data_IF_041826521520
#
_entry.id   IF_041826521520
#
_cell.length_a   1.000
_cell.length_b   1.000
_cell.length_c   1.000
_cell.angle_alpha   90.00
_cell.angle_beta   90.00
_cell.angle_gamma   90.00
#
_symmetry.space_group_name_H-M   'P 1'
#
loop_
_entity.id
_entity.type
_entity.pdbx_description
1 polymer ?
#
# COMPACT_ATOMS: atom_id res chain seq x y z
N UNK A 1 8.88 49.65 -22.79
CA UNK A 1 8.58 49.09 -23.90
C UNK A 1 10.33 48.48 -23.96
N UNK A 2 10.17 47.25 -24.45
CA UNK A 2 11.06 46.53 -25.32
C UNK A 2 11.10 44.76 -24.58
N UNK A 3 10.83 44.09 -25.71
CA UNK A 3 9.95 42.49 -25.61
C UNK A 3 11.13 41.74 -25.64
N UNK A 4 11.18 40.40 -24.93
CA UNK A 4 12.29 39.81 -25.49
C UNK A 4 10.75 38.25 -25.00
N UNK A 5 10.88 37.78 -25.87
CA UNK A 5 10.44 36.29 -26.69
C UNK A 5 11.70 35.65 -26.54
N UNK A 6 11.34 34.84 -25.12
CA UNK A 6 12.01 33.37 -24.99
C UNK A 6 11.34 32.52 -25.70
N UNK A 7 11.93 31.99 -26.65
CA UNK A 7 11.52 31.08 -27.73
C UNK A 7 12.40 29.73 -26.86
N UNK A 8 11.39 29.08 -26.40
CA UNK A 8 11.70 28.03 -25.59
C UNK A 8 11.69 26.85 -26.91
N UNK A 9 12.90 26.33 -26.49
CA UNK A 9 13.10 25.11 -27.33
C UNK A 9 12.35 23.59 -26.95
N UNK A 10 11.87 23.21 -27.86
CA UNK A 10 10.77 21.78 -27.82
C UNK A 10 11.18 20.83 -27.92
N UNK A 11 12.63 20.59 -27.20
CA UNK A 11 13.62 19.58 -27.40
C UNK A 11 13.77 18.51 -26.07
N UNK A 12 14.10 19.71 -25.30
CA UNK A 12 14.28 18.42 -23.83
C UNK A 12 13.25 17.99 -23.14
N UNK A 13 11.64 18.86 -23.20
CA UNK A 13 10.42 17.81 -22.47
C UNK A 13 10.57 17.20 -22.53
N UNK A 14 10.84 16.40 -24.06
CA UNK A 14 10.07 15.14 -24.53
C UNK A 14 10.95 14.08 -23.49
N UNK A 15 12.14 14.37 -23.62
CA UNK A 15 13.24 13.43 -22.48
C UNK A 15 12.93 13.30 -21.27
N UNK A 16 12.46 14.52 -20.67
CA UNK A 16 11.94 14.76 -19.51
C UNK A 16 10.64 13.91 -19.28
N UNK A 17 10.03 14.12 -19.84
CA UNK A 17 8.63 13.22 -20.30
C UNK A 17 8.75 11.53 -20.34
N UNK A 18 9.60 11.06 -20.81
CA UNK A 18 9.55 10.26 -21.20
C UNK A 18 10.59 9.74 -19.75
N UNK A 19 11.32 10.28 -19.19
CA UNK A 19 11.74 9.44 -18.13
C UNK A 19 10.74 9.81 -16.75
N UNK A 20 10.13 10.80 -16.50
CA UNK A 20 8.78 11.21 -15.54
C UNK A 20 7.31 9.99 -16.07
N UNK A 21 7.62 9.63 -17.04
CA UNK A 21 6.76 8.81 -17.49
C UNK A 21 6.86 7.15 -16.94
N UNK A 22 8.52 7.04 -17.41
CA UNK A 22 9.34 5.66 -16.96
C UNK A 22 8.96 5.51 -15.23
N UNK A 23 8.41 6.34 -14.74
CA UNK A 23 8.71 6.41 -13.07
C UNK A 23 7.52 6.28 -12.57
N UNK A 24 6.63 6.81 -12.94
CA UNK A 24 5.02 6.59 -12.83
C UNK A 24 4.39 5.28 -13.06
N UNK A 25 5.01 4.53 -12.09
CA UNK A 25 4.01 3.11 -11.28
C UNK A 25 2.59 3.74 -10.95
N UNK A 26 1.81 3.87 -11.83
CA UNK A 26 0.43 4.14 -11.10
C UNK A 26 -0.13 3.45 -10.69
N UNK A 27 0.45 2.91 -9.42
CA UNK A 27 -0.46 1.58 -8.59
C UNK A 27 -1.55 2.46 -8.01
N UNK A 28 -2.18 1.37 -8.69
CA UNK A 28 -4.05 1.63 -8.44
C UNK A 28 -4.65 1.86 -7.30
N UNK A 29 -5.29 2.87 -6.96
CA UNK A 29 -5.88 3.30 -5.76
C UNK A 29 -6.83 2.05 -5.36
N UNK A 30 -7.30 1.11 -5.63
CA UNK A 30 -7.66 -0.16 -5.47
C UNK A 30 -6.36 -1.12 -4.58
N UNK A 31 -5.17 -1.12 -5.43
CA UNK A 31 -4.26 -2.01 -4.22
C UNK A 31 -3.83 -1.39 -3.26
N UNK A 32 -4.09 0.35 -2.97
CA UNK A 32 -3.94 0.73 -1.66
C UNK A 32 -4.82 0.65 -0.87
N UNK A 33 -6.11 0.66 -1.32
CA UNK A 33 -7.38 0.29 -0.54
C UNK A 33 -7.21 -1.35 -0.19
N UNK A 34 -6.38 -2.03 -0.26
CA UNK A 34 -6.27 -4.04 -0.07
C UNK A 34 -5.03 -3.72 0.82
N UNK A 35 -3.58 -2.47 0.65
CA UNK A 35 -3.31 -2.82 1.27
C UNK A 35 -3.34 -1.96 2.99
N UNK A 36 -4.31 -1.44 2.49
CA UNK A 36 -4.52 -0.45 3.87
C UNK A 36 -5.78 -1.68 4.30
N UNK A 37 -6.76 -2.26 4.11
CA UNK A 37 -7.31 -3.59 4.59
C UNK A 37 -6.48 -4.29 5.31
N UNK A 38 -5.34 -5.41 4.30
CA UNK A 38 -4.42 -6.39 4.98
C UNK A 38 -3.66 -5.87 5.99
N UNK A 39 -3.02 -4.43 6.52
CA UNK A 39 -2.39 -4.14 7.44
C UNK A 39 -3.36 -3.82 8.20
N UNK A 40 -5.01 -3.42 8.49
CA UNK A 40 -5.86 -3.67 9.28
C UNK A 40 -5.77 -5.14 9.87
N UNK A 41 -6.15 -6.13 9.08
CA UNK A 41 -5.79 -7.70 9.33
C UNK A 41 -4.68 -8.10 9.88
N UNK A 42 -4.00 -7.59 9.61
CA UNK A 42 -2.20 -7.96 10.08
C UNK A 42 -2.12 -7.52 11.39
N UNK A 43 -2.87 -6.24 12.22
CA UNK A 43 -2.65 -5.83 13.37
C UNK A 43 -3.92 -6.45 14.25
N UNK A 44 -4.93 -7.08 13.64
CA UNK A 44 -5.80 -7.42 14.56
C UNK A 44 -5.56 -9.17 14.82
N UNK A 45 -4.82 -9.58 13.51
CA UNK A 45 -4.37 -10.83 13.98
C UNK A 45 -4.26 -11.69 14.99
N UNK A 46 -3.85 -11.31 16.16
CA UNK A 46 -3.70 -11.36 17.55
C UNK A 46 -5.05 -10.98 18.34
N UNK A 47 -6.01 -10.35 17.75
CA UNK A 47 -7.03 -10.25 18.07
C UNK A 47 -6.80 -9.16 19.56
N UNK A 48 -5.90 -8.83 19.98
CA UNK A 48 -5.63 -7.78 20.60
C UNK A 48 -5.67 -6.33 20.15
N UNK A 49 -6.50 -5.20 20.06
CA UNK A 49 -6.62 -3.72 19.47
C UNK A 49 -5.62 -2.95 20.53
N UNK A 50 -4.27 -3.22 19.87
CA UNK A 50 -3.37 -2.33 20.75
C UNK A 50 -3.15 -0.93 19.61
N UNK A 51 -3.50 0.39 20.75
CA UNK A 51 -3.55 1.79 19.68
C UNK A 51 -2.75 1.73 19.52
N UNK A 52 -1.15 1.92 19.84
CA UNK A 52 0.44 1.99 19.24
C UNK A 52 0.28 1.41 18.10
N UNK A 53 -0.17 0.12 17.71
CA UNK A 53 0.40 -0.40 16.97
C UNK A 53 -0.51 -0.13 15.38
N UNK A 54 -1.91 0.65 15.26
CA UNK A 54 -2.97 1.15 14.53
C UNK A 54 -2.05 2.22 14.23
N UNK A 55 -1.70 3.04 15.43
CA UNK A 55 -0.74 4.36 15.22
C UNK A 55 0.18 4.13 14.33
N UNK A 56 1.30 3.34 14.55
CA UNK A 56 2.13 2.85 13.61
C UNK A 56 1.96 2.78 12.21
N UNK A 57 1.50 1.50 12.47
CA UNK A 57 0.87 1.29 10.90
C UNK A 57 0.01 2.28 9.96
N UNK A 58 -0.66 3.25 10.55
CA UNK A 58 -1.45 4.87 9.70
C UNK A 58 -0.15 5.76 9.49
N UNK A 59 0.81 6.12 10.28
CA UNK A 59 2.06 6.20 9.51
C UNK A 59 3.01 5.48 8.64
N UNK A 60 2.91 4.15 8.44
CA UNK A 60 4.04 3.54 7.47
C UNK A 60 2.79 3.79 5.74
N UNK A 61 1.60 3.69 6.63
CA UNK A 61 0.80 4.01 5.30
C UNK A 61 0.36 5.04 4.44
N UNK A 62 0.64 6.19 5.34
CA UNK A 62 0.68 7.32 4.80
C UNK A 62 2.25 7.83 4.37
N UNK A 63 3.05 7.60 4.23
CA UNK A 63 4.47 7.69 3.38
C UNK A 63 4.48 7.05 2.01
N UNK A 64 3.60 5.77 2.13
CA UNK A 64 3.22 5.36 0.30
C UNK A 64 2.54 6.41 -0.33
N UNK A 65 3.07 7.39 -0.98
CA UNK A 65 2.83 8.25 -2.02
C UNK A 65 3.06 7.65 -3.43
N UNK A 66 2.03 7.55 -4.27
CA UNK A 66 0.67 9.08 -3.73
C UNK A 66 -0.66 8.44 -3.32
N UNK A 67 -0.59 7.02 -3.13
CA UNK A 67 -2.24 6.67 -2.66
C UNK A 67 -2.03 6.26 -1.01
N UNK A 68 -1.39 6.48 -0.47
CA UNK A 68 -1.25 6.51 1.11
C UNK A 68 -2.21 6.79 2.08
N UNK A 69 -2.57 8.14 1.11
CA UNK A 69 -4.43 8.37 2.34
C UNK A 69 -5.23 7.80 1.79
N UNK A 70 -5.19 6.94 0.97
CA UNK A 70 -6.45 5.96 0.11
C UNK A 70 -6.18 4.67 1.39
N UNK A 71 -4.91 4.08 1.43
CA UNK A 71 -4.84 2.75 1.94
C UNK A 71 -5.23 3.00 3.67
N UNK A 72 -5.05 4.52 4.11
CA UNK A 72 -5.37 4.96 5.43
C UNK A 72 -6.74 4.75 5.61
N UNK A 73 -7.70 5.62 4.62
CA UNK A 73 -8.96 5.68 4.44
C UNK A 73 -9.72 4.40 4.68
N UNK A 74 -9.33 3.41 3.86
CA UNK A 74 -9.16 1.90 3.99
C UNK A 74 -9.32 1.27 5.44
N UNK A 75 -8.01 1.30 5.90
CA UNK A 75 -7.62 0.94 7.25
C UNK A 75 -8.81 1.34 7.93
N UNK A 76 -8.61 2.64 8.38
CA UNK A 76 -10.09 3.64 9.71
C UNK A 76 -11.56 2.90 9.09
N UNK A 77 -11.23 2.70 7.55
CA UNK A 77 -13.05 1.89 7.65
C UNK A 77 -13.11 0.83 7.94
N UNK A 78 -12.39 -0.03 8.47
CA UNK A 78 -12.23 -1.51 9.07
C UNK A 78 -12.16 -1.31 10.34
N UNK A 79 -11.73 -0.25 10.91
CA UNK A 79 -11.58 0.15 12.27
C UNK A 79 -12.94 0.68 12.95
N UNK A 80 -13.46 1.83 11.94
CA UNK A 80 -14.65 2.05 12.35
C UNK A 80 -15.92 0.85 12.46
N UNK A 81 -16.16 0.36 11.66
CA UNK A 81 -16.96 -0.85 11.62
C UNK A 81 -16.58 -2.30 12.14
N UNK A 82 -15.28 -2.33 12.91
CA UNK A 82 -15.09 -3.39 13.82
C UNK A 82 -14.65 -4.54 13.10
N UNK A 83 -14.49 -4.29 11.60
CA UNK A 83 -14.33 -5.96 10.54
C UNK A 83 -13.66 -7.00 11.34
N UNK A 84 -14.18 -7.87 10.56
CA UNK A 84 -12.79 -9.45 11.50
C UNK A 84 -12.15 -9.26 10.69
N UNK A 85 -11.03 -9.99 11.08
CA UNK A 85 -9.85 -10.28 10.37
C UNK A 85 -9.69 -11.11 9.29
N UNK A 86 -10.77 -11.81 8.96
CA UNK A 86 -11.01 -12.93 7.77
C UNK A 86 -11.96 -11.70 6.51
N UNK A 87 -12.58 -11.03 7.35
CA UNK A 87 -13.26 -9.76 5.81
C UNK A 87 -12.20 -8.83 5.36
N UNK A 88 -10.99 -8.40 6.58
CA UNK A 88 -10.45 -7.46 5.78
C UNK A 88 -9.39 -8.19 4.94
N UNK A 89 -9.19 -9.23 5.38
CA UNK A 89 -7.82 -10.25 4.69
C UNK A 89 -8.61 -10.51 3.35
N UNK A 90 -9.90 -10.83 3.29
CA UNK A 90 -11.08 -11.37 2.26
C UNK A 90 -10.74 -9.94 0.81
N UNK A 91 -11.29 -8.81 1.85
CA UNK A 91 -11.78 -7.70 0.90
C UNK A 91 -10.22 -7.24 0.04
N UNK A 92 -8.99 -7.44 0.84
CA UNK A 92 -7.51 -7.20 0.55
C UNK A 92 -7.35 -8.05 -0.88
N UNK A 93 -7.47 -9.12 -0.57
CA UNK A 93 -7.07 -10.52 -1.42
C UNK A 93 -7.87 -10.50 -2.83
N UNK A 94 -9.32 -9.60 -2.81
CA UNK A 94 -10.21 -9.44 -3.53
C UNK A 94 -9.80 -7.92 -4.33
N UNK A 95 -9.11 -6.90 -3.94
CA UNK A 95 -8.83 -5.88 -4.36
C UNK A 95 -7.94 -6.32 -4.96
N UNK A 96 -6.89 -6.70 -4.61
CA UNK A 96 -5.67 -7.98 -5.39
C UNK A 96 -5.85 -8.37 -6.48
N UNK A 97 -6.44 -9.54 -6.37
CA UNK A 97 -7.05 -10.39 -7.71
C UNK A 97 -7.79 -9.23 -9.16
N UNK A 98 -8.54 -8.22 -8.37
CA UNK A 98 -9.35 -8.22 -9.73
C UNK A 98 -8.65 -6.80 -9.97
N UNK A 99 -7.12 -6.41 -9.80
CA UNK A 99 -6.20 -5.85 -10.38
C UNK A 99 -4.88 -6.74 -10.24
N UNK A 100 -4.88 -7.86 -10.53
CA UNK A 100 -4.12 -8.38 -10.87
C UNK A 100 -3.19 -8.22 -11.68
N UNK A 101 -3.28 -7.60 -13.03
CA UNK A 101 -2.26 -6.98 -13.97
C UNK A 101 -1.70 -5.82 -13.78
N UNK A 102 -1.98 -5.36 -12.48
CA UNK A 102 -1.11 -4.12 -11.84
C UNK A 102 -0.34 -4.65 -10.69
N UNK A 103 0.26 -6.29 -10.19
CA UNK A 103 0.36 -6.92 -9.51
C UNK A 103 2.03 -6.85 -10.01
N UNK A 104 2.80 -6.32 -10.50
CA UNK A 104 3.99 -6.60 -10.97
C UNK A 104 5.09 -7.09 -9.63
N UNK A 105 6.01 -7.64 -10.06
CA UNK A 105 7.33 -7.77 -9.20
C UNK A 105 7.82 -6.81 -8.19
N UNK A 106 7.81 -5.87 -8.69
CA UNK A 106 7.93 -4.55 -8.11
C UNK A 106 7.05 -3.81 -7.03
N UNK A 107 5.68 -4.27 -7.90
CA UNK A 107 4.48 -4.01 -6.35
C UNK A 107 4.51 -4.99 -5.58
N UNK A 108 4.23 -6.58 -5.76
CA UNK A 108 4.30 -7.38 -5.11
C UNK A 108 5.41 -7.00 -3.56
N UNK A 109 6.81 -6.78 -4.17
CA UNK A 109 7.59 -6.49 -3.09
C UNK A 109 7.63 -5.45 -2.19
N UNK A 110 6.90 -3.84 -3.08
CA UNK A 110 6.73 -2.67 -2.38
C UNK A 110 5.65 -3.32 -1.34
N UNK A 111 4.46 -4.31 -1.74
CA UNK A 111 2.99 -4.54 -0.66
C UNK A 111 4.22 -5.33 0.40
N UNK A 112 4.82 -6.38 0.51
CA UNK A 112 5.23 -6.99 1.36
C UNK A 112 6.32 -6.45 1.86
N UNK A 113 7.08 -5.64 1.64
CA UNK A 113 7.89 -4.49 2.34
C UNK A 113 7.24 -3.61 3.24
N UNK A 114 6.35 -2.70 3.16
CA UNK A 114 5.47 -2.63 3.95
C UNK A 114 4.55 -3.08 4.59
N UNK A 115 4.10 -4.37 4.59
CA UNK A 115 3.53 -4.93 5.84
C UNK A 115 4.48 -5.25 6.75
N UNK A 116 5.74 -6.01 6.32
CA UNK A 116 7.17 -6.53 7.30
C UNK A 116 7.44 -4.67 8.05
N UNK A 117 7.63 -3.96 7.40
CA UNK A 117 7.86 -2.51 8.08
C UNK A 117 6.40 -2.62 9.19
N UNK A 118 5.57 -2.70 9.25
CA UNK A 118 4.47 -2.52 9.81
C UNK A 118 3.90 -4.03 10.96
N UNK A 119 4.80 -4.75 10.84
CA UNK A 119 4.44 -6.10 11.16
C UNK A 119 6.07 -5.82 12.60
N UNK A 120 7.19 -5.21 12.10
CA UNK A 120 8.44 -4.70 12.76
C UNK A 120 8.25 -3.49 13.79
N UNK A 121 6.83 -2.53 13.41
CA UNK A 121 6.73 -1.95 14.01
C UNK A 121 6.24 -1.88 15.85
N UNK A 122 5.50 -3.18 16.02
CA UNK A 122 5.95 -3.57 17.00
C UNK A 122 6.91 -4.65 17.63
N UNK A 123 7.10 -3.92 18.82
CA UNK A 123 8.56 -5.05 19.33
C UNK A 123 8.26 -6.34 19.60
N UNK A 124 6.95 -6.66 19.37
CA UNK A 124 6.20 -7.93 20.25
C UNK A 124 5.69 -8.80 18.89
N UNK A 125 6.30 -9.09 17.79
CA UNK A 125 6.29 -10.45 16.86
C UNK A 125 5.43 -11.77 17.26
N UNK A 126 4.29 -11.72 17.09
CA UNK A 126 3.63 -12.76 17.15
C UNK A 126 3.65 -14.08 16.34
N UNK A 127 3.09 -15.39 16.90
CA UNK A 127 3.06 -16.49 16.09
C UNK A 127 2.37 -16.01 14.82
N UNK A 128 0.84 -15.51 15.23
CA UNK A 128 -0.12 -15.32 14.26
C UNK A 128 0.25 -14.14 13.03
N UNK A 129 0.73 -13.16 13.62
CA UNK A 129 1.37 -12.05 12.61
C UNK A 129 2.06 -12.70 11.63
N UNK A 130 2.85 -13.45 12.01
CA UNK A 130 4.06 -14.55 10.91
C UNK A 130 3.60 -15.54 10.38
N UNK A 131 2.48 -15.82 11.16
CA UNK A 131 1.88 -17.14 9.97
C UNK A 131 0.63 -16.26 8.77
N UNK A 132 0.54 -15.16 9.43
CA UNK A 132 -0.43 -14.00 8.26
C UNK A 132 0.60 -13.73 7.09
N UNK A 133 1.78 -13.27 7.79
CA UNK A 133 2.79 -12.63 6.60
C UNK A 133 3.05 -13.68 5.45
N UNK A 134 3.39 -15.08 6.55
CA UNK A 134 3.96 -16.39 5.20
C UNK A 134 2.82 -16.33 4.23
N UNK A 135 1.35 -16.65 4.89
CA UNK A 135 -0.13 -16.84 4.02
C UNK A 135 -0.24 -15.75 3.08
N UNK A 136 -0.21 -14.45 3.28
CA UNK A 136 -0.03 -13.06 2.72
C UNK A 136 0.59 -12.99 1.42
N UNK A 137 2.17 -13.55 1.87
CA UNK A 137 3.04 -13.66 0.99
C UNK A 137 2.86 -14.84 -0.44
N UNK A 138 1.93 -16.05 0.30
CA UNK A 138 2.02 -17.25 -0.80
C UNK A 138 0.66 -16.84 -1.25
N UNK A 139 -0.17 -15.61 -1.39
CA UNK A 139 -1.22 -15.66 -1.86
C UNK A 139 -0.82 -14.41 -2.73
N UNK A 140 0.14 -13.62 -2.43
CA UNK A 140 0.20 -12.73 -3.20
C UNK A 140 1.14 -13.28 -4.52
N UNK A 141 2.03 -14.33 -4.40
CA UNK A 141 2.35 -15.08 -5.48
C UNK A 141 1.99 -15.36 -6.56
N UNK A 142 0.69 -15.81 -6.30
CA UNK A 142 -0.27 -16.65 -6.98
C UNK A 142 -1.67 -15.65 -7.66
N UNK A 143 -0.67 -14.21 -7.78
CA UNK A 143 -1.65 -13.45 -8.57
C UNK A 143 -0.81 -12.78 -9.64
#
# INVERSE_FOLDING_TARGET
>A
MFNGCIEVRWGESLLALSFYNKTNMRMSPYIFSGLGSAAYALIKADGQERSLDSLSARYILLEQKPHGIQAINTFLLREHHNSTTEEAYHFAMDCFRKHRGKLTPEVKSKLLTVMEQIMEADNRISPREINFMEKFKDDLEKF
#
